data_IF_780189298533
#
_entry.id   IF_780189298533
#
_cell.length_a   1.000
_cell.length_b   1.000
_cell.length_c   1.000
_cell.angle_alpha   90.00
_cell.angle_beta   90.00
_cell.angle_gamma   90.00
#
_symmetry.space_group_name_H-M   'P 1'
#
loop_
_entity.id
_entity.type
_entity.pdbx_description
1 polymer ?
#
# COMPACT_ATOMS: atom_id res chain seq x y z
N UNK A 1 9.13 28.60 9.00
CA UNK A 1 8.37 29.03 9.95
C UNK A 1 7.46 29.82 8.78
N UNK A 2 6.83 29.56 7.42
CA UNK A 2 6.36 30.37 6.38
C UNK A 2 4.91 30.39 5.96
N UNK A 3 4.38 29.48 6.79
CA UNK A 3 2.93 29.07 6.62
C UNK A 3 2.14 29.37 7.88
N UNK A 4 0.76 30.07 7.56
CA UNK A 4 0.23 30.46 8.91
C UNK A 4 -0.79 29.33 9.78
N UNK A 5 -0.73 29.64 11.17
CA UNK A 5 -1.31 28.50 12.30
C UNK A 5 -2.60 27.41 11.46
N UNK A 6 -2.57 26.84 11.66
CA UNK A 6 -3.76 25.72 11.57
C UNK A 6 -5.14 26.01 12.20
N UNK A 7 -5.81 25.99 11.41
CA UNK A 7 -7.04 26.37 11.62
C UNK A 7 -7.44 25.36 12.66
N UNK A 8 -8.06 25.31 13.78
CA UNK A 8 -8.65 24.71 14.65
C UNK A 8 -10.32 23.87 14.57
N UNK A 9 -10.68 24.73 13.62
CA UNK A 9 -11.86 24.02 12.57
C UNK A 9 -11.79 23.03 11.92
N UNK A 10 -10.41 22.87 11.17
CA UNK A 10 -10.23 22.24 10.04
C UNK A 10 -9.49 21.16 10.57
N UNK A 11 -10.11 19.90 10.08
CA UNK A 11 -10.00 18.68 10.81
C UNK A 11 -8.56 18.06 10.08
N UNK A 12 -8.54 16.66 10.65
CA UNK A 12 -7.06 15.59 10.23
C UNK A 12 -7.62 15.22 8.63
N UNK A 13 -8.96 14.34 8.97
CA UNK A 13 -9.38 13.96 7.55
C UNK A 13 -10.32 14.76 6.91
N UNK A 14 -9.35 15.44 5.70
CA UNK A 14 -9.51 16.39 4.40
C UNK A 14 -10.25 15.31 3.96
N UNK A 15 -11.26 16.24 2.94
CA UNK A 15 -11.42 15.26 1.29
C UNK A 15 -10.42 14.57 0.80
N UNK A 16 -9.47 15.21 0.10
CA UNK A 16 -8.12 14.47 0.01
C UNK A 16 -7.85 13.93 0.23
N UNK A 17 -7.55 12.97 1.68
CA UNK A 17 -7.56 12.17 2.48
C UNK A 17 -7.86 11.04 2.11
N UNK A 18 -9.37 11.47 2.64
CA UNK A 18 -10.61 10.35 2.42
C UNK A 18 -10.34 9.44 1.37
N UNK A 19 -10.59 10.37 0.31
CA UNK A 19 -10.39 10.14 -0.96
C UNK A 19 -9.01 9.20 -1.66
N UNK A 20 -7.89 9.78 -1.00
CA UNK A 20 -7.00 8.87 -1.19
C UNK A 20 -7.28 7.68 -0.81
N UNK A 21 -6.86 7.80 0.69
CA UNK A 21 -7.86 6.11 1.24
C UNK A 21 -8.29 4.96 0.88
N UNK A 22 -10.02 5.65 0.16
CA UNK A 22 -10.28 4.86 -0.48
C UNK A 22 -10.01 4.13 -2.35
N UNK A 23 -9.33 4.87 -2.57
CA UNK A 23 -8.52 4.76 -3.92
C UNK A 23 -7.37 3.59 -3.56
N UNK A 24 -6.36 4.15 -2.82
CA UNK A 24 -5.30 2.76 -2.42
C UNK A 24 -6.08 2.26 -1.66
N UNK A 25 -7.32 1.66 -0.88
CA UNK A 25 -7.61 0.71 -0.51
C UNK A 25 -8.16 -0.24 -1.44
N UNK A 26 -8.73 0.12 -2.03
CA UNK A 26 -9.33 -0.33 -3.40
C UNK A 26 -8.42 -1.06 -4.42
N UNK A 27 -7.47 -0.31 -4.68
CA UNK A 27 -6.79 -1.59 -5.80
C UNK A 27 -5.64 -2.38 -4.85
N UNK A 28 -5.35 -1.99 -3.38
CA UNK A 28 -4.48 -2.68 -2.50
C UNK A 28 -5.88 -3.87 -2.21
N UNK A 29 -6.72 -3.86 -2.01
CA UNK A 29 -7.80 -5.22 -2.21
C UNK A 29 -8.21 -5.88 -3.14
N UNK A 30 -8.16 -5.04 -4.19
CA UNK A 30 -7.92 -5.62 -5.30
C UNK A 30 -6.89 -6.49 -6.29
N UNK A 31 -5.35 -6.07 -5.90
CA UNK A 31 -4.22 -6.74 -6.03
C UNK A 31 -4.25 -8.07 -5.40
N UNK A 32 -4.57 -7.79 -4.09
CA UNK A 32 -4.76 -9.09 -3.15
C UNK A 32 -6.04 -9.94 -4.07
N UNK A 33 -6.95 -9.70 -4.44
CA UNK A 33 -8.13 -10.38 -5.31
C UNK A 33 -7.42 -11.48 -6.23
N UNK A 34 -7.08 -10.39 -6.95
CA UNK A 34 -6.23 -10.86 -8.35
C UNK A 34 -4.90 -11.95 -7.94
N UNK A 35 -4.19 -11.78 -6.78
CA UNK A 35 -3.03 -12.03 -6.99
C UNK A 35 -3.98 -13.72 -5.59
N UNK A 36 -4.79 -14.15 -5.26
CA UNK A 36 -5.49 -15.50 -5.22
C UNK A 36 -5.77 -16.02 -6.36
N UNK A 37 -6.80 -15.42 -7.38
CA UNK A 37 -7.25 -16.06 -8.54
C UNK A 37 -5.95 -16.08 -9.59
N UNK A 38 -4.80 -15.05 -9.48
CA UNK A 38 -3.52 -16.01 -10.24
C UNK A 38 -2.83 -17.12 -10.15
N UNK A 39 -2.91 -17.64 -8.23
CA UNK A 39 -2.44 -19.02 -7.61
C UNK A 39 -3.08 -19.75 -8.43
N UNK A 40 -4.42 -19.66 -8.13
CA UNK A 40 -5.76 -20.72 -8.26
C UNK A 40 -5.67 -21.32 -9.15
N UNK A 41 -6.13 -20.38 -10.44
CA UNK A 41 -6.38 -20.36 -11.97
C UNK A 41 -4.57 -20.50 -12.46
N UNK A 42 -3.70 -20.32 -12.18
CA UNK A 42 -2.17 -20.57 -12.80
C UNK A 42 -1.79 -21.58 -12.61
N UNK A 43 -1.61 -22.15 -11.74
CA UNK A 43 -1.15 -23.53 -11.86
C UNK A 43 -2.05 -24.93 -10.83
N UNK A 44 -3.53 -24.07 -10.04
CA UNK A 44 -4.24 -25.33 -9.85
C UNK A 44 -5.38 -25.63 -10.32
N UNK A 45 -5.56 -25.36 -11.61
CA UNK A 45 -6.68 -25.55 -12.70
C UNK A 45 -7.91 -24.97 -11.77
N UNK A 46 -8.28 -23.84 -11.35
CA UNK A 46 -9.22 -23.76 -10.06
C UNK A 46 -9.65 -24.75 -9.63
N UNK A 47 -8.82 -25.67 -9.30
CA UNK A 47 -9.40 -26.27 -7.56
C UNK A 47 -9.07 -25.43 -6.40
N UNK A 48 -10.76 -25.35 -5.61
CA UNK A 48 -10.70 -24.64 -4.07
C UNK A 48 -10.67 -25.37 -3.32
N UNK A 49 -10.97 -26.50 -3.22
CA UNK A 49 -10.77 -28.06 -2.49
C UNK A 49 -12.62 -27.68 -2.04
N UNK A 50 -12.78 -28.87 -0.82
CA UNK A 50 -14.23 -28.69 0.01
C UNK A 50 -13.64 -28.22 1.43
N UNK A 51 -14.35 -27.73 2.03
CA UNK A 51 -14.48 -27.31 3.28
C UNK A 51 -13.16 -26.67 4.05
N UNK A 52 -12.21 -26.39 3.06
CA UNK A 52 -10.99 -26.05 3.90
C UNK A 52 -10.93 -24.79 4.88
N UNK A 53 -11.93 -24.74 5.64
CA UNK A 53 -11.57 -23.63 6.70
C UNK A 53 -11.54 -24.56 7.86
N UNK A 54 -12.28 -26.13 7.94
CA UNK A 54 -12.50 -26.82 9.02
C UNK A 54 -11.62 -28.05 9.47
N UNK A 55 -11.38 -28.21 8.28
CA UNK A 55 -10.31 -29.72 7.62
C UNK A 55 -9.16 -28.94 7.15
N UNK A 56 -8.17 -29.45 7.40
CA UNK A 56 -6.71 -29.70 7.17
C UNK A 56 -6.72 -31.11 5.80
N UNK A 57 -7.37 -30.46 4.36
CA UNK A 57 -6.97 -31.60 3.49
C UNK A 57 -6.32 -31.64 2.71
N UNK A 58 -5.32 -32.24 1.51
CA UNK A 58 -4.49 -32.50 0.55
C UNK A 58 -5.01 -31.56 -0.54
N UNK A 59 -6.78 -31.35 -0.67
CA UNK A 59 -7.05 -30.60 -1.70
C UNK A 59 -6.94 -29.09 -1.38
N UNK A 60 -6.86 -28.68 -0.21
CA UNK A 60 -6.93 -27.38 -0.01
C UNK A 60 -5.69 -26.69 0.15
N UNK A 61 -4.55 -27.73 0.08
CA UNK A 61 -3.22 -27.32 -0.51
C UNK A 61 -3.20 -25.83 -1.39
N UNK A 62 -3.74 -26.33 -2.39
CA UNK A 62 -3.70 -24.75 -3.34
C UNK A 62 -4.08 -23.46 -2.71
N UNK A 63 -5.65 -23.75 -1.88
CA UNK A 63 -6.73 -22.49 -1.30
C UNK A 63 -5.15 -21.89 -0.27
N UNK A 64 -4.57 -22.86 0.59
CA UNK A 64 -3.30 -22.31 1.81
C UNK A 64 -2.32 -21.59 1.12
N UNK A 65 -1.57 -22.43 -0.23
CA UNK A 65 -0.90 -21.54 -0.78
C UNK A 65 -1.72 -20.04 -1.14
N UNK A 66 -2.70 -20.02 -1.65
CA UNK A 66 -3.16 -18.56 -2.38
C UNK A 66 -3.53 -17.64 -1.21
N UNK A 67 -4.16 -18.46 -0.19
CA UNK A 67 -3.80 -17.72 1.55
C UNK A 67 -2.63 -16.63 1.66
N UNK A 68 -1.60 -17.67 1.83
CA UNK A 68 0.16 -17.20 1.85
C UNK A 68 0.08 -15.84 1.06
N UNK A 69 0.36 -16.34 -0.16
CA UNK A 69 0.15 -15.10 -1.53
C UNK A 69 -0.59 -13.68 -1.01
N UNK A 70 -1.88 -14.09 -0.97
CA UNK A 70 -2.27 -12.50 -0.36
C UNK A 70 -2.07 -12.20 0.94
N UNK A 71 -1.76 -12.64 1.92
CA UNK A 71 -1.31 -12.11 2.76
C UNK A 71 -0.18 -11.39 3.12
N UNK A 72 0.71 -11.93 2.05
CA UNK A 72 2.86 -11.80 2.01
C UNK A 72 2.14 -10.32 0.71
N UNK A 73 1.16 -10.60 0.04
CA UNK A 73 0.97 -9.27 -1.02
C UNK A 73 0.01 -8.01 -0.37
N UNK A 74 -0.66 -8.30 0.76
CA UNK A 74 -1.27 -7.40 1.24
C UNK A 74 -0.41 -6.46 2.08
N UNK A 75 0.31 -7.49 2.52
CA UNK A 75 1.72 -6.68 4.01
C UNK A 75 2.85 -5.86 3.28
N UNK A 76 2.92 -6.93 2.10
CA UNK A 76 4.24 -5.67 1.10
C UNK A 76 3.32 -4.53 0.83
N UNK A 77 2.30 -4.51 0.07
CA UNK A 77 1.33 -3.71 -0.18
C UNK A 77 1.69 -2.28 1.11
N UNK A 78 1.13 -2.46 2.41
CA UNK A 78 1.16 -2.17 3.46
C UNK A 78 2.47 -1.08 3.49
N UNK A 79 3.08 -1.89 3.80
CA UNK A 79 4.61 -1.70 3.50
C UNK A 79 5.38 -0.53 3.01
N UNK A 80 4.76 -1.32 2.03
CA UNK A 80 5.79 0.06 0.41
C UNK A 80 4.38 1.08 0.56
N UNK A 81 3.41 1.22 0.72
CA UNK A 81 2.32 2.13 1.25
C UNK A 81 2.93 3.29 1.93
N UNK A 82 3.37 2.69 3.37
CA UNK A 82 4.44 3.59 4.20
C UNK A 82 5.12 4.50 3.66
N UNK A 83 5.99 3.93 2.92
CA UNK A 83 7.12 4.98 2.17
C UNK A 83 6.27 5.60 0.87
N UNK A 84 5.34 5.18 0.11
CA UNK A 84 4.36 6.22 -0.51
C UNK A 84 3.73 7.80 0.41
N UNK A 85 3.61 7.21 1.79
CA UNK A 85 3.00 8.24 2.76
C UNK A 85 3.94 9.22 3.09
N UNK A 86 4.97 8.96 2.65
CA UNK A 86 6.30 9.84 3.52
C UNK A 86 6.34 11.56 2.84
N UNK A 87 5.51 11.27 2.22
CA UNK A 87 4.62 12.47 1.09
C UNK A 87 2.96 12.66 0.45
N UNK A 88 2.67 13.17 1.21
CA UNK A 88 0.84 12.99 0.61
C UNK A 88 0.79 13.77 -0.59
N UNK A 89 1.53 14.69 -1.11
CA UNK A 89 1.13 15.68 -2.26
C UNK A 89 2.25 15.44 -3.17
N UNK A 90 3.67 14.43 -3.61
CA UNK A 90 4.63 14.25 -4.18
C UNK A 90 4.78 12.71 -4.42
N UNK A 91 4.78 12.44 -5.78
CA UNK A 91 5.34 11.23 -5.53
C UNK A 91 6.45 10.67 -5.06
N UNK A 92 6.83 9.47 -4.68
CA UNK A 92 7.80 8.43 -4.58
C UNK A 92 8.80 8.97 -5.00
N UNK A 93 9.03 8.69 -6.05
CA UNK A 93 10.01 8.55 -7.36
C UNK A 93 10.55 10.22 -7.06
N UNK A 94 10.15 11.24 -7.07
CA UNK A 94 10.43 12.36 -7.32
C UNK A 94 9.74 13.35 -6.15
N UNK A 95 10.17 12.93 -4.59
CA UNK A 95 10.15 13.86 -3.55
C UNK A 95 10.47 15.17 -3.46
N UNK A 96 11.85 14.90 -3.76
CA UNK A 96 12.74 16.59 -3.88
C UNK A 96 13.56 16.42 -5.07
N UNK A 97 12.44 17.65 -5.92
CA UNK A 97 12.84 17.89 -7.61
C UNK A 97 14.63 17.89 -7.31
N UNK A 98 15.02 16.72 -8.24
CA UNK A 98 16.58 16.96 -8.35
C UNK A 98 17.76 16.13 -7.62
N UNK A 99 17.04 15.34 -6.54
CA UNK A 99 17.15 14.50 -6.03
C UNK A 99 17.01 12.99 -5.76
N UNK A 100 17.99 11.88 -6.07
CA UNK A 100 17.19 10.60 -6.64
C UNK A 100 16.74 9.90 -5.15
N UNK A 101 15.39 9.73 -5.11
CA UNK A 101 14.16 9.01 -4.00
C UNK A 101 15.11 8.37 -2.99
N UNK A 102 16.54 7.20 -3.21
CA UNK A 102 17.07 6.69 -2.06
C UNK A 102 17.69 7.70 -1.36
N UNK A 103 18.23 8.90 -1.60
CA UNK A 103 18.48 9.56 -0.46
C UNK A 103 16.80 10.25 0.16
N UNK A 104 16.06 10.17 -0.28
CA UNK A 104 14.79 10.93 0.66
C UNK A 104 14.53 9.71 1.39
N UNK A 105 14.29 8.27 0.71
CA UNK A 105 13.75 7.16 1.80
C UNK A 105 15.14 7.36 2.58
N UNK A 106 16.24 7.35 2.59
CA UNK A 106 16.89 7.17 3.66
C UNK A 106 17.56 8.10 4.99
N UNK A 107 16.97 9.89 4.19
CA UNK A 107 16.34 10.41 5.32
C UNK A 107 16.03 10.50 6.59
N UNK A 108 14.70 9.65 6.78
CA UNK A 108 14.06 8.91 7.92
C UNK A 108 14.75 7.57 8.23
N UNK A 109 15.72 7.35 8.22
CA UNK A 109 15.97 5.65 8.66
C UNK A 109 15.35 5.15 9.56
N UNK A 110 13.99 5.36 10.71
CA UNK A 110 13.39 4.74 11.17
C UNK A 110 11.98 4.11 10.42
N UNK A 111 11.09 5.03 9.44
CA UNK A 111 10.55 4.57 8.70
C UNK A 111 11.27 3.29 7.77
N UNK A 112 12.55 3.74 7.58
CA UNK A 112 13.43 2.98 6.26
C UNK A 112 13.50 1.29 7.02
N UNK A 113 14.09 1.39 7.63
CA UNK A 113 14.13 0.16 8.53
C UNK A 113 12.76 -0.64 8.96
N UNK A 114 12.23 0.02 9.84
CA UNK A 114 11.11 -0.52 10.09
C UNK A 114 10.09 -1.33 8.88
N UNK A 115 10.14 -0.97 7.45
CA UNK A 115 9.41 -1.13 6.02
C UNK A 115 10.44 -2.64 5.81
N UNK A 116 12.17 -2.35 5.88
CA UNK A 116 12.54 -3.64 5.62
C UNK A 116 12.88 -4.58 6.59
N UNK A 117 12.76 -4.14 7.98
CA UNK A 117 12.53 -5.14 8.76
C UNK A 117 10.95 -6.20 8.97
N UNK A 118 10.00 -5.29 8.59
CA UNK A 118 8.43 -5.90 8.32
C UNK A 118 8.75 -6.79 7.23
N UNK A 119 9.42 -6.09 5.87
CA UNK A 119 9.87 -7.38 4.79
C UNK A 119 10.02 -8.37 5.24
N UNK A 120 10.92 -8.51 6.02
CA UNK A 120 12.40 -9.20 5.94
C UNK A 120 11.38 -10.40 7.40
N UNK A 121 10.37 -9.99 7.93
CA UNK A 121 9.60 -10.95 8.93
C UNK A 121 8.60 -11.76 8.14
N UNK A 122 7.89 -11.19 6.55
CA UNK A 122 7.07 -12.21 6.00
C UNK A 122 7.81 -13.62 5.55
N UNK A 123 8.61 -13.93 5.04
CA UNK A 123 8.87 -15.20 4.95
C UNK A 123 9.28 -16.05 6.26
N UNK A 124 9.62 -15.17 7.53
CA UNK A 124 9.60 -15.90 8.65
C UNK A 124 7.91 -16.83 9.01
N UNK A 125 6.80 -15.69 8.86
CA UNK A 125 5.53 -16.49 9.04
C UNK A 125 4.85 -17.46 8.26
N UNK A 126 5.71 -17.61 6.54
CA UNK A 126 5.27 -18.00 5.82
C UNK A 126 5.87 -19.87 5.89
N UNK A 127 7.34 -19.92 6.42
CA UNK A 127 8.00 -20.89 6.44
C UNK A 127 8.41 -21.39 8.04
N UNK A 128 7.85 -20.88 9.29
CA UNK A 128 8.19 -20.99 10.41
C UNK A 128 7.10 -22.41 10.71
N UNK A 129 7.10 -23.25 11.15
CA UNK A 129 6.05 -24.28 11.02
C UNK A 129 5.99 -24.18 12.58
N UNK A 130 3.90 -24.12 12.60
CA UNK A 130 3.44 -24.17 13.71
C UNK A 130 2.77 -22.72 13.85
N UNK A 131 3.68 -21.80 13.36
CA UNK A 131 2.96 -20.21 12.66
C UNK A 131 2.41 -20.63 11.88
N UNK A 132 3.25 -21.04 10.37
CA UNK A 132 2.20 -20.61 9.51
C UNK A 132 0.72 -21.47 9.35
N UNK A 133 0.76 -22.74 9.84
CA UNK A 133 -0.73 -23.48 10.00
C UNK A 133 -1.45 -23.75 11.06
N UNK A 134 -1.16 -23.30 12.04
CA UNK A 134 -1.59 -22.96 13.28
C UNK A 134 -2.15 -21.66 13.59
N UNK A 135 -1.66 -21.13 13.51
CA UNK A 135 -2.17 -20.00 13.39
C UNK A 135 -2.14 -18.70 12.41
N UNK A 136 -1.83 -18.78 11.19
CA UNK A 136 -1.98 -18.24 10.38
C UNK A 136 -2.56 -19.13 8.98
N UNK A 137 -3.11 -20.39 9.41
CA UNK A 137 -3.68 -21.20 8.11
C UNK A 137 -3.26 -21.29 7.06
N UNK A 138 -2.24 -21.07 6.36
CA UNK A 138 -1.21 -20.76 5.55
C UNK A 138 -0.26 -21.48 5.12
N UNK A 139 0.32 -21.72 4.08
CA UNK A 139 1.52 -23.10 3.82
C UNK A 139 2.80 -22.34 2.82
N UNK A 140 3.97 -23.10 3.06
CA UNK A 140 5.26 -22.71 2.35
C UNK A 140 4.45 -22.51 0.76
N UNK A 141 4.99 -21.35 0.33
CA UNK A 141 5.26 -20.99 -1.13
C UNK A 141 6.23 -21.11 -2.13
N UNK A 142 6.40 -21.04 -3.07
CA UNK A 142 7.79 -21.16 -4.09
C UNK A 142 7.71 -19.88 -5.51
N UNK A 143 7.03 -20.63 -6.91
CA UNK A 143 7.21 -20.01 -7.72
C UNK A 143 5.97 -18.84 -7.41
N UNK A 144 5.13 -18.95 -6.22
CA UNK A 144 3.77 -17.69 -6.11
C UNK A 144 5.04 -16.54 -5.49
N UNK A 145 6.01 -16.43 -5.21
CA UNK A 145 6.66 -15.10 -4.86
C UNK A 145 6.70 -13.58 -5.98
N UNK A 146 6.43 -15.05 -7.38
CA UNK A 146 6.85 -13.79 -8.45
C UNK A 146 5.39 -13.33 -9.03
N UNK A 147 4.52 -14.00 -8.44
CA UNK A 147 2.55 -13.22 -8.34
C UNK A 147 2.91 -12.10 -7.52
N UNK A 148 3.55 -12.62 -5.88
CA UNK A 148 3.58 -11.38 -5.30
C UNK A 148 4.40 -9.96 -5.50
N UNK A 149 5.34 -10.54 -5.72
CA UNK A 149 6.47 -9.20 -6.32
C UNK A 149 5.61 -8.19 -7.34
N UNK A 150 4.77 -9.11 -8.36
CA UNK A 150 4.29 -8.44 -9.70
C UNK A 150 3.05 -7.55 -8.74
N UNK A 151 2.04 -8.17 -8.27
CA UNK A 151 1.28 -7.45 -7.78
C UNK A 151 1.57 -6.01 -7.08
N UNK A 152 2.47 -6.24 -6.36
CA UNK A 152 3.41 -5.46 -5.38
C UNK A 152 3.66 -4.40 -6.35
N UNK A 153 4.39 -4.42 -7.30
CA UNK A 153 4.63 -3.44 -8.55
C UNK A 153 3.79 -2.92 -8.84
N UNK A 154 2.23 -3.80 -9.32
CA UNK A 154 0.98 -2.91 -9.55
C UNK A 154 0.76 -2.04 -8.90
N UNK A 155 0.79 -2.44 -7.62
CA UNK A 155 0.04 -1.70 -6.69
C UNK A 155 1.20 -0.09 -6.24
N UNK A 156 2.47 -0.16 -6.43
CA UNK A 156 2.89 0.95 -6.02
C UNK A 156 2.72 1.71 -7.52
N UNK A 157 3.28 1.39 -8.31
CA UNK A 157 2.70 2.08 -10.09
C UNK A 157 1.62 2.93 -9.60
N UNK A 158 0.49 2.19 -9.35
CA UNK A 158 -0.57 2.69 -9.03
C UNK A 158 -0.98 3.84 -8.25
N UNK A 159 -0.26 3.82 -7.29
CA UNK A 159 -0.33 4.84 -6.44
C UNK A 159 1.26 6.03 -6.87
N UNK A 160 1.90 5.69 -7.57
CA UNK A 160 2.32 6.80 -8.45
C UNK A 160 1.65 7.69 -9.59
N UNK A 161 0.91 6.77 -10.24
CA UNK A 161 0.03 7.52 -11.20
C UNK A 161 -0.85 8.26 -10.25
N UNK A 162 -1.63 7.68 -9.52
CA UNK A 162 -2.40 8.25 -8.80
C UNK A 162 -2.19 9.79 -8.23
N UNK A 163 -1.06 9.98 -7.68
CA UNK A 163 -0.34 10.81 -7.16
C UNK A 163 -0.07 12.32 -8.29
N UNK A 164 0.64 11.82 -9.15
CA UNK A 164 0.91 12.46 -10.61
C UNK A 164 -0.41 13.03 -11.21
N UNK A 165 -0.96 12.05 -11.57
CA UNK A 165 -2.60 12.41 -12.54
C UNK A 165 -3.54 13.50 -11.48
N UNK A 166 -3.84 13.07 -10.52
CA UNK A 166 -4.76 13.27 -9.43
C UNK A 166 -4.16 14.41 -8.73
N UNK A 167 -3.29 13.61 -7.67
CA UNK A 167 -3.20 14.19 -6.09
C UNK A 167 -2.33 15.49 -6.60
N UNK A 168 -1.13 15.72 -7.37
CA UNK A 168 -0.80 17.03 -7.56
C UNK A 168 -1.49 17.74 -7.81
N UNK A 169 -2.56 17.44 -8.24
CA UNK A 169 -3.55 18.59 -9.31
C UNK A 169 -3.71 20.12 -7.98
N UNK A 170 -3.72 21.43 -8.06
CA UNK A 170 -4.11 22.66 -7.27
C UNK A 170 -5.56 22.27 -6.98
N UNK A 171 -6.50 21.52 -8.13
CA UNK A 171 -7.57 21.80 -7.28
C UNK A 171 -8.26 20.13 -6.41
N UNK A 172 -7.33 19.35 -6.96
CA UNK A 172 -7.75 18.13 -5.59
C UNK A 172 -6.88 18.52 -4.73
N UNK A 173 -5.76 19.27 -4.58
CA UNK A 173 -5.60 19.30 -3.02
C UNK A 173 -6.48 20.53 -2.57
N UNK A 174 -6.84 21.50 -3.00
CA UNK A 174 -8.05 22.18 -2.35
C UNK A 174 -9.26 21.94 -2.08
N UNK A 175 -10.03 20.91 -2.80
CA UNK A 175 -10.94 20.04 -2.34
C UNK A 175 -11.55 19.88 -0.84
N UNK A 176 -13.01 20.88 -0.93
CA UNK A 176 -13.30 21.30 0.32
C UNK A 176 -12.64 22.36 1.25
N UNK A 177 -11.84 22.86 0.82
CA UNK A 177 -11.56 24.17 1.30
C UNK A 177 -12.73 25.63 1.01
N UNK A 178 -12.86 26.15 2.20
CA UNK A 178 -13.78 27.66 1.61
C UNK A 178 -13.11 28.44 0.59
N UNK A 179 -13.66 29.16 -0.24
CA UNK A 179 -12.98 30.06 -1.31
C UNK A 179 -12.46 31.09 -0.31
N UNK A 180 -13.01 31.97 0.63
CA UNK A 180 -12.41 32.45 2.02
C UNK A 180 -10.97 32.54 2.16
N UNK A 181 -10.88 30.90 2.91
CA UNK A 181 -9.35 30.50 2.92
C UNK A 181 -8.38 30.60 1.56
N UNK A 182 -9.02 30.49 0.31
CA UNK A 182 -7.86 30.17 -0.43
C UNK A 182 -7.79 31.04 -1.18
N UNK A 183 -8.48 32.62 -0.83
CA UNK A 183 -7.81 33.86 -1.70
C UNK A 183 -6.89 34.01 0.02
N UNK A 184 -7.51 33.99 1.10
CA UNK A 184 -5.99 34.52 2.45
C UNK A 184 -5.05 33.56 1.93
N UNK A 185 -4.84 32.72 1.42
CA UNK A 185 -3.35 31.80 1.33
C UNK A 185 -2.82 32.56 0.31
N UNK A 186 -3.26 32.88 -1.33
CA UNK A 186 -3.10 33.44 -2.46
C UNK A 186 -2.46 35.08 -1.47
N UNK A 187 -3.30 35.57 -0.66
CA UNK A 187 -2.64 36.75 -0.69
C UNK A 187 -1.26 36.54 0.59
N UNK A 188 -1.42 35.89 0.91
CA UNK A 188 -0.49 35.67 1.64
C UNK A 188 0.92 35.16 0.86
N UNK A 189 0.89 34.09 -0.10
CA UNK A 189 1.96 33.68 -1.13
C UNK A 189 2.60 35.04 -2.23
N UNK A 190 1.71 36.13 -2.13
CA UNK A 190 1.88 37.10 -2.45
C UNK A 190 2.72 38.45 -1.98
N UNK A 191 2.86 38.25 -0.57
CA UNK A 191 3.55 39.03 0.13
C UNK A 191 4.87 38.50 0.84
N UNK A 192 5.10 37.33 0.27
CA UNK A 192 5.94 36.73 0.86
C UNK A 192 7.01 36.83 -0.48
#
# INVERSE_FOLDING_TARGET
>A
MKRPPHDVKAGIFTWPVIIDCIFYGVIMGTTSMLSFVAVIWGKYDGNLGIDCNRSDSDACIPVFRARSVVFATLIFDILFYSWELKALDRPLLNITPGQPFWVDLWDNQVLFWSVILGCASVPLTVYVPGLNNDVFHQTGIGWEWGVIVGMTLVFIVSCELWKVFVRCKPWYANLGRSEEVLIEDMDSDTKA
#
